data_IF_517047278350
#
_entry.id   IF_517047278350
#
_cell.length_a   1.000
_cell.length_b   1.000
_cell.length_c   1.000
_cell.angle_alpha   90.00
_cell.angle_beta   90.00
_cell.angle_gamma   90.00
#
_symmetry.space_group_name_H-M   'P 1'
#
loop_
_entity.id
_entity.type
_entity.pdbx_description
1 polymer ?
#
# COMPACT_ATOMS: atom_id res chain seq x y z
N UNK A 1 -12.57 2.58 -43.77
CA UNK A 1 -11.45 3.56 -43.46
C UNK A 1 -10.70 4.12 -44.10
N UNK A 2 -10.84 5.54 -44.16
CA UNK A 2 -10.04 6.49 -45.06
C UNK A 2 -9.19 7.71 -43.78
N UNK A 3 -8.02 7.57 -44.07
CA UNK A 3 -7.32 8.93 -43.31
C UNK A 3 -7.27 9.54 -44.33
N UNK A 4 -7.46 10.64 -43.55
CA UNK A 4 -7.11 12.13 -44.46
C UNK A 4 -6.19 13.24 -43.59
N UNK A 5 -5.18 13.86 -43.95
CA UNK A 5 -4.44 14.23 -43.47
C UNK A 5 -4.68 15.87 -43.67
N UNK A 6 -4.91 16.77 -42.79
CA UNK A 6 -5.11 18.47 -42.76
C UNK A 6 -3.78 19.04 -43.19
N UNK A 7 -4.34 20.79 -43.74
CA UNK A 7 -2.66 21.23 -43.74
C UNK A 7 -1.96 21.22 -42.82
N UNK A 8 -2.17 20.99 -41.24
CA UNK A 8 -1.30 21.11 -40.28
C UNK A 8 -0.77 19.97 -40.06
N UNK A 9 -0.61 18.62 -41.10
CA UNK A 9 -0.46 17.48 -40.91
C UNK A 9 -1.14 16.77 -39.65
N UNK A 10 -2.19 16.65 -39.43
CA UNK A 10 -3.05 15.88 -38.56
C UNK A 10 -3.69 15.11 -39.24
N UNK A 11 -3.85 13.51 -38.86
CA UNK A 11 -4.32 12.53 -39.36
C UNK A 11 -5.49 12.22 -38.76
N UNK A 12 -6.78 12.53 -39.62
CA UNK A 12 -8.32 12.37 -39.13
C UNK A 12 -8.30 10.46 -40.05
N UNK A 13 -9.02 10.23 -39.29
CA UNK A 13 -10.19 8.92 -40.00
C UNK A 13 -11.23 8.89 -39.87
N UNK A 14 -11.81 9.08 -40.82
CA UNK A 14 -13.23 8.96 -41.59
C UNK A 14 -13.57 7.64 -41.14
N UNK A 15 -14.78 7.58 -40.52
CA UNK A 15 -15.47 6.40 -40.62
C UNK A 15 -17.15 6.43 -40.93
N UNK A 16 -17.62 5.77 -41.64
CA UNK A 16 -18.61 5.58 -42.20
C UNK A 16 -19.70 5.58 -41.19
N UNK A 17 -20.74 6.26 -40.91
CA UNK A 17 -22.15 6.23 -39.85
C UNK A 17 -22.29 4.84 -39.83
N UNK A 18 -22.90 3.84 -40.45
CA UNK A 18 -23.12 2.17 -40.55
C UNK A 18 -22.13 1.76 -39.72
N UNK A 19 -20.54 2.03 -39.67
CA UNK A 19 -19.50 1.40 -38.98
C UNK A 19 -19.62 2.21 -37.60
N UNK A 20 -19.87 3.40 -37.14
CA UNK A 20 -19.01 4.11 -35.84
C UNK A 20 -19.53 3.45 -34.96
N UNK A 21 -20.89 3.03 -34.67
CA UNK A 21 -21.34 2.03 -33.65
C UNK A 21 -20.17 1.07 -33.31
N UNK A 22 -19.96 0.21 -33.77
CA UNK A 22 -19.11 -1.11 -34.10
C UNK A 22 -17.49 -0.39 -33.57
N UNK A 23 -16.90 0.78 -34.31
CA UNK A 23 -15.81 1.25 -34.14
C UNK A 23 -15.38 1.72 -32.59
N UNK A 24 -16.78 2.58 -32.37
CA UNK A 24 -16.82 2.75 -30.54
C UNK A 24 -16.51 1.54 -30.17
N UNK A 25 -17.64 0.56 -29.94
CA UNK A 25 -17.72 -0.37 -29.09
C UNK A 25 -16.01 -1.21 -29.06
N UNK A 26 -15.26 -1.41 -30.25
CA UNK A 26 -14.34 -1.69 -30.41
C UNK A 26 -13.06 -1.25 -30.30
N UNK A 27 -13.06 0.45 -29.70
CA UNK A 27 -12.15 1.25 -29.32
C UNK A 27 -12.65 1.22 -27.80
N UNK A 28 -14.08 1.51 -27.20
CA UNK A 28 -13.86 0.96 -25.59
C UNK A 28 -13.50 -0.24 -25.57
N UNK A 29 -13.52 -1.30 -26.34
CA UNK A 29 -13.09 -2.93 -25.81
C UNK A 29 -11.30 -2.78 -25.38
N UNK A 30 -11.12 -2.04 -26.65
CA UNK A 30 -9.67 -1.78 -26.56
C UNK A 30 -8.76 -1.09 -26.22
N UNK A 31 -9.65 -0.12 -25.32
CA UNK A 31 -8.99 0.74 -23.98
C UNK A 31 -9.13 -0.14 -22.96
N UNK A 32 -10.47 -0.97 -22.59
CA UNK A 32 -10.30 -1.62 -21.40
C UNK A 32 -9.61 -2.54 -21.23
N UNK A 33 -9.43 -3.13 -22.57
CA UNK A 33 -8.13 -4.55 -22.46
C UNK A 33 -7.27 -3.49 -22.35
N UNK A 34 -6.19 -2.56 -22.92
CA UNK A 34 -5.24 -1.71 -22.66
C UNK A 34 -5.24 -1.08 -21.40
N UNK A 35 -6.47 -0.85 -20.53
CA UNK A 35 -6.53 -0.70 -19.13
C UNK A 35 -5.98 -1.38 -18.23
N UNK A 36 -6.65 -2.95 -18.65
CA UNK A 36 -6.20 -4.31 -17.78
C UNK A 36 -4.81 -4.83 -18.38
N UNK A 37 -4.07 -4.58 -19.41
CA UNK A 37 -2.72 -5.12 -19.66
C UNK A 37 -1.83 -4.05 -19.54
N UNK A 38 -2.01 -2.83 -18.82
CA UNK A 38 -1.46 -1.54 -18.07
C UNK A 38 -1.70 -1.40 -16.81
N UNK A 39 -2.22 -2.19 -16.45
CA UNK A 39 -2.49 -2.84 -14.85
C UNK A 39 -1.13 -3.80 -14.90
N UNK A 40 -0.09 -3.09 -14.74
CA UNK A 40 1.08 -3.91 -14.44
C UNK A 40 0.98 -5.37 -13.22
N UNK A 41 1.21 -6.16 -13.65
CA UNK A 41 0.72 -7.53 -13.06
C UNK A 41 1.21 -7.54 -11.53
N UNK A 42 0.81 -7.13 -10.36
CA UNK A 42 1.29 -7.08 -9.56
C UNK A 42 2.40 -8.73 -9.52
N UNK A 43 3.79 -8.13 -9.08
CA UNK A 43 4.12 -9.35 -8.67
C UNK A 43 4.33 -9.92 -7.96
N UNK A 44 4.06 -11.07 -7.91
CA UNK A 44 4.07 -12.30 -6.90
C UNK A 44 4.66 -11.53 -5.93
N UNK A 45 4.39 -12.43 -4.65
CA UNK A 45 4.70 -12.16 -3.27
C UNK A 45 5.97 -12.56 -3.19
N UNK A 46 6.72 -12.96 -3.92
CA UNK A 46 8.02 -14.25 -3.97
C UNK A 46 8.80 -13.65 -4.76
N UNK A 47 8.28 -13.00 -5.90
CA UNK A 47 8.98 -12.11 -6.78
C UNK A 47 9.62 -10.61 -6.35
N UNK A 48 8.78 -9.90 -5.39
CA UNK A 48 9.15 -8.28 -4.48
C UNK A 48 10.17 -8.78 -3.75
N UNK A 49 11.49 -7.43 -4.27
CA UNK A 49 12.46 -6.90 -3.39
C UNK A 49 11.73 -6.97 -1.65
N UNK A 50 12.60 -6.40 -0.71
CA UNK A 50 11.78 -6.12 0.74
C UNK A 50 11.40 -4.69 0.33
N UNK A 51 11.77 -3.97 -0.29
CA UNK A 51 11.11 -2.40 -0.39
C UNK A 51 10.14 -2.53 -1.33
N UNK A 52 9.78 -3.62 -1.92
CA UNK A 52 8.55 -3.64 -2.92
C UNK A 52 7.52 -4.37 -1.90
N UNK A 53 7.66 -5.24 -0.90
CA UNK A 53 7.08 -5.89 0.05
C UNK A 53 6.65 -5.14 0.96
N UNK A 54 7.36 -3.92 1.52
CA UNK A 54 7.06 -2.83 2.58
C UNK A 54 6.37 -2.06 1.93
N UNK A 55 6.79 -1.97 0.88
CA UNK A 55 5.52 -0.42 0.37
C UNK A 55 4.03 -1.13 0.00
N UNK A 56 4.07 -2.60 -0.22
CA UNK A 56 2.65 -3.29 -0.40
C UNK A 56 2.47 -3.13 1.27
N UNK A 57 2.57 -3.50 1.79
CA UNK A 57 2.40 -3.99 3.28
C UNK A 57 1.56 -2.62 4.10
N UNK A 58 2.58 -1.55 4.01
CA UNK A 58 2.34 -0.52 4.65
C UNK A 58 1.25 -0.13 4.75
N UNK A 59 0.44 0.50 3.85
CA UNK A 59 -0.95 0.65 4.25
C UNK A 59 -1.42 -0.24 5.02
N UNK A 60 -1.85 -1.64 5.30
CA UNK A 60 -2.42 -2.37 6.04
C UNK A 60 -2.70 -2.14 7.10
N UNK A 61 -0.83 -2.15 6.96
CA UNK A 61 -0.15 -2.31 8.57
C UNK A 61 -0.77 -0.96 9.17
N UNK A 62 -0.36 0.42 8.57
CA UNK A 62 -1.38 1.49 8.95
C UNK A 62 -2.45 1.48 10.00
N UNK A 63 -3.24 1.02 8.48
CA UNK A 63 -4.86 0.53 9.31
C UNK A 63 -4.67 0.09 10.93
N UNK A 64 -3.83 -1.41 10.60
CA UNK A 64 -4.04 -2.28 11.80
C UNK A 64 -3.63 -1.49 12.93
N UNK A 65 -2.74 -0.73 13.13
CA UNK A 65 -2.25 -0.11 13.89
C UNK A 65 -3.07 1.16 14.55
N UNK A 66 -3.54 1.61 13.48
CA UNK A 66 -4.86 2.46 13.68
C UNK A 66 -5.87 2.19 14.62
N UNK A 67 -6.39 1.02 14.16
CA UNK A 67 -7.54 0.33 14.69
C UNK A 67 -7.24 0.10 16.12
N UNK A 68 -6.21 -0.70 16.40
CA UNK A 68 -5.65 -1.22 17.94
C UNK A 68 -5.55 0.24 18.83
N UNK A 69 -4.77 0.90 18.45
CA UNK A 69 -5.29 2.60 19.24
C UNK A 69 -6.37 2.98 19.40
N UNK A 70 -7.54 2.92 18.70
CA UNK A 70 -8.25 3.35 18.52
C UNK A 70 -9.43 2.43 20.02
N UNK A 71 -9.02 1.03 19.94
CA UNK A 71 -9.53 0.13 21.13
C UNK A 71 -8.95 0.25 22.50
N UNK A 72 -7.51 1.20 22.25
CA UNK A 72 -7.27 1.66 23.92
C UNK A 72 -5.86 0.50 23.90
N UNK A 73 -5.43 -0.14 22.71
CA UNK A 73 -4.28 -0.92 22.83
C UNK A 73 -2.97 -0.11 22.14
N UNK A 74 -2.19 -0.59 22.52
CA UNK A 74 -0.66 0.14 22.25
C UNK A 74 -0.02 -0.90 21.29
N UNK A 75 1.18 0.50 20.23
CA UNK A 75 2.34 -0.09 19.31
C UNK A 75 3.17 -0.40 20.00
N UNK A 76 4.34 -1.40 20.54
CA UNK A 76 5.23 -2.17 20.73
C UNK A 76 6.34 -1.76 19.92
N UNK A 77 7.98 -1.05 20.58
CA UNK A 77 8.78 -1.01 19.56
C UNK A 77 9.57 -1.70 20.10
N UNK A 78 10.81 -2.81 19.87
CA UNK A 78 11.52 -3.32 21.07
C UNK A 78 12.91 -2.70 20.82
N UNK A 79 13.61 -2.11 21.61
CA UNK A 79 14.82 -1.47 21.93
C UNK A 79 16.05 -2.11 22.04
N UNK A 80 17.17 -2.15 20.87
CA UNK A 80 17.86 -2.33 21.01
C UNK A 80 18.93 -1.35 21.76
N UNK A 81 19.21 -1.45 23.02
CA UNK A 81 19.63 -0.90 23.96
C UNK A 81 20.93 -1.81 24.71
N UNK A 82 22.47 -1.29 24.17
CA UNK A 82 23.40 -2.02 24.78
C UNK A 82 23.38 -2.77 26.31
N UNK A 83 23.76 -4.17 26.62
CA UNK A 83 23.72 -4.39 27.91
C UNK A 83 22.23 -4.32 28.15
N UNK A 84 21.22 -4.19 27.90
CA UNK A 84 19.43 -3.85 28.46
C UNK A 84 18.68 -4.98 27.19
N UNK A 85 18.37 -6.46 27.55
CA UNK A 85 18.38 -7.21 26.86
C UNK A 85 15.84 -7.01 27.19
N UNK A 86 15.28 -7.48 26.14
CA UNK A 86 13.93 -7.99 26.40
C UNK A 86 12.93 -6.33 26.69
N UNK A 87 13.56 -5.32 26.26
CA UNK A 87 12.56 -3.82 26.59
C UNK A 87 12.18 -3.59 25.63
N UNK A 88 10.90 -2.81 25.26
CA UNK A 88 10.23 -2.97 24.51
C UNK A 88 9.63 -0.97 24.87
N UNK A 89 8.97 -0.34 23.96
CA UNK A 89 8.51 1.15 24.15
C UNK A 89 7.10 0.88 23.79
N UNK A 90 6.25 0.83 24.13
CA UNK A 90 4.75 0.98 24.17
C UNK A 90 4.17 2.13 24.14
N UNK A 91 3.40 2.70 23.05
CA UNK A 91 3.15 3.91 22.55
C UNK A 91 1.48 3.33 22.50
N UNK A 92 0.46 4.57 23.38
CA UNK A 92 -0.52 4.70 23.52
C UNK A 92 -1.38 5.90 22.53
N UNK A 93 -2.82 5.48 22.28
CA UNK A 93 -3.00 6.93 21.70
C UNK A 93 -3.39 8.22 22.60
N UNK A 94 -2.84 8.32 23.78
CA UNK A 94 -3.32 9.72 24.47
C UNK A 94 -2.16 10.00 24.64
N UNK A 95 -0.77 9.53 23.69
CA UNK A 95 0.62 10.28 24.05
C UNK A 95 1.68 8.84 24.84
N UNK A 96 -0.09 8.48 25.87
CA UNK A 96 1.56 8.00 26.99
C UNK A 96 2.01 7.21 26.33
N UNK A 97 3.59 6.90 26.77
CA UNK A 97 4.60 6.25 26.36
C UNK A 97 5.08 5.18 27.71
N UNK A 98 5.75 4.10 27.46
CA UNK A 98 5.77 2.95 28.37
C UNK A 98 7.00 2.60 28.19
N UNK A 99 7.96 1.99 28.69
CA UNK A 99 8.92 1.62 28.97
C UNK A 99 9.24 0.61 29.84
N UNK A 100 8.85 -1.31 29.02
CA UNK A 100 8.69 -2.34 29.33
C UNK A 100 9.75 -3.06 29.42
N UNK A 101 10.00 -3.93 30.78
CA UNK A 101 10.27 -5.31 30.04
C UNK A 101 9.74 -6.58 30.09
N UNK A 102 10.16 -7.38 29.12
CA UNK A 102 9.27 -8.73 29.38
C UNK A 102 10.07 -10.02 29.49
N UNK A 103 9.71 -10.51 30.69
CA UNK A 103 10.47 -11.90 31.02
C UNK A 103 10.83 -12.95 29.49
N UNK A 104 11.70 -12.97 29.13
CA UNK A 104 11.79 -14.16 28.16
C UNK A 104 11.27 -15.14 28.57
N UNK A 105 11.16 -15.80 29.49
CA UNK A 105 10.48 -17.47 29.98
C UNK A 105 9.02 -17.49 30.45
N UNK A 106 8.47 -16.22 30.89
CA UNK A 106 7.52 -16.18 31.42
C UNK A 106 6.13 -15.31 30.43
N UNK A 107 6.89 -14.16 29.63
CA UNK A 107 6.06 -13.45 29.08
C UNK A 107 5.44 -12.26 29.77
N UNK A 108 6.16 -12.41 31.30
CA UNK A 108 5.34 -11.31 31.96
C UNK A 108 5.85 -9.63 31.96
N UNK A 109 4.84 -8.52 31.70
CA UNK A 109 5.34 -7.68 31.41
C UNK A 109 5.77 -6.37 32.58
N UNK A 110 7.08 -6.41 32.93
CA UNK A 110 7.23 -5.03 33.98
C UNK A 110 7.23 -3.72 33.29
N UNK A 111 6.62 -2.74 34.02
CA UNK A 111 6.63 -1.30 33.67
C UNK A 111 8.00 -0.65 34.52
N UNK A 112 9.05 0.00 33.67
CA UNK A 112 9.98 0.47 34.41
C UNK A 112 9.51 2.03 34.35
N UNK A 113 9.07 2.41 33.34
CA UNK A 113 9.07 3.87 33.68
C UNK A 113 7.93 4.36 32.53
N UNK A 114 7.00 5.28 33.23
CA UNK A 114 5.86 5.84 32.14
C UNK A 114 6.37 7.47 31.79
N UNK A 115 5.99 7.97 30.75
CA UNK A 115 6.56 9.05 30.04
C UNK A 115 5.18 10.07 29.85
N UNK A 116 5.04 10.82 30.21
CA UNK A 116 3.53 11.24 29.55
C UNK A 116 4.05 12.80 28.88
#
# INVERSE_FOLDING_TARGET
>A
MQVITNENDQKAIVIPLDEYDSFVNDIKAGKDLASILNQIPRKAAYDMTPEEMKAHLMPTAKQLVKEALNEGLYSSIWLDIPNIKDHFLHKYADGTTELIQVDAKTGEEKVLQVYK
#
